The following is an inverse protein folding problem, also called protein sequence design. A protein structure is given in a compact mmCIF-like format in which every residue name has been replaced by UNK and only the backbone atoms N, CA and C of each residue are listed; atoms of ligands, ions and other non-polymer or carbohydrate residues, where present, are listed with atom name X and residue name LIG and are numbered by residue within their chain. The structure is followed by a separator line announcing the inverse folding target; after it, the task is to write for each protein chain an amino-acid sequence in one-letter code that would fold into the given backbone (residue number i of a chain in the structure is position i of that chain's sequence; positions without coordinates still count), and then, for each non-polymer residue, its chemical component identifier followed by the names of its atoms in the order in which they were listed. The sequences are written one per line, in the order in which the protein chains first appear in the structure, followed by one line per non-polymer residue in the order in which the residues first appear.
data_IF_016222388266
#
_entry.id   IF_016222388266
#
_cell.length_a   1.000
_cell.length_b   1.000
_cell.length_c   1.000
_cell.angle_alpha   90.00
_cell.angle_beta   90.00
_cell.angle_gamma   90.00
#
_symmetry.space_group_name_H-M   'P 1'
#
loop_
_entity.id
_entity.type
_entity.pdbx_description
1 polymer ?
#
# COMPACT_ATOMS: atom_id res chain seq x y z
N UNK A 1 9.30 -21.50 21.13
CA UNK A 1 8.31 -21.75 19.64
C UNK A 1 8.98 -21.23 18.62
N UNK A 2 8.79 -22.25 17.56
CA UNK A 2 9.46 -21.06 16.02
C UNK A 2 8.18 -20.21 15.89
N UNK A 3 8.53 -18.69 15.91
CA UNK A 3 7.72 -18.13 15.33
C UNK A 3 7.39 -17.94 13.72
N UNK A 4 6.10 -18.44 13.18
CA UNK A 4 5.49 -18.78 12.24
C UNK A 4 6.29 -17.24 11.45
N UNK A 5 6.68 -17.53 9.80
CA UNK A 5 7.13 -16.30 9.11
C UNK A 5 5.92 -15.78 8.58
N UNK A 6 5.00 -16.59 8.24
CA UNK A 6 3.42 -15.90 8.24
C UNK A 6 2.70 -14.82 8.73
N UNK A 7 2.24 -13.60 8.39
CA UNK A 7 1.66 -12.40 9.70
C UNK A 7 0.35 -12.39 8.68
N UNK A 8 -0.81 -12.26 9.17
CA UNK A 8 -1.37 -12.03 10.85
C UNK A 8 -1.40 -13.36 11.29
N UNK A 9 -0.81 -13.87 12.37
CA UNK A 9 -0.86 -15.12 12.73
C UNK A 9 -1.97 -16.07 13.11
N UNK A 10 -2.02 -17.31 12.34
CA UNK A 10 -2.96 -17.96 12.11
C UNK A 10 -2.16 -19.72 12.45
N UNK A 11 -3.33 -20.62 12.32
CA UNK A 11 -3.08 -22.23 13.03
C UNK A 11 -3.08 -22.61 11.33
N UNK A 12 -3.01 -22.40 10.50
CA UNK A 12 -3.01 -22.47 9.12
C UNK A 12 -3.23 -21.56 8.29
N UNK A 13 -2.75 -21.33 6.98
CA UNK A 13 -2.24 -20.59 5.41
C UNK A 13 -2.55 -21.33 4.35
N UNK A 14 -3.56 -20.76 3.53
CA UNK A 14 -3.75 -21.11 2.29
C UNK A 14 -2.24 -20.66 1.22
N UNK A 15 -1.54 -21.08 0.63
CA UNK A 15 -0.31 -20.36 -0.27
C UNK A 15 -0.38 -20.53 -1.85
N UNK A 16 -0.71 -19.37 -2.30
CA UNK A 16 -0.72 -19.35 -3.69
C UNK A 16 0.12 -18.67 -4.39
N UNK A 17 0.85 -19.08 -5.55
CA UNK A 17 1.57 -19.62 -6.00
C UNK A 17 1.80 -18.26 -7.30
N UNK A 18 2.40 -16.97 -7.13
CA UNK A 18 2.78 -15.93 -8.24
C UNK A 18 4.02 -15.89 -8.87
N UNK A 19 4.01 -16.31 -9.79
CA UNK A 19 5.40 -16.64 -11.20
C UNK A 19 5.53 -14.99 -10.95
N UNK A 20 6.47 -14.95 -11.26
CA UNK A 20 7.63 -13.38 -11.49
C UNK A 20 8.59 -13.95 -12.41
N UNK A 21 8.15 -13.98 -13.42
CA UNK A 21 8.88 -13.55 -14.76
C UNK A 21 9.84 -12.11 -14.92
N UNK A 22 10.82 -12.19 -15.16
CA UNK A 22 12.00 -11.28 -15.62
C UNK A 22 11.85 -10.75 -16.95
N UNK A 23 12.15 -9.39 -17.10
CA UNK A 23 11.96 -8.63 -18.41
C UNK A 23 12.80 -9.49 -19.38
N UNK A 24 12.32 -9.41 -21.27
CA UNK A 24 13.23 -10.31 -22.14
C UNK A 24 14.33 -9.60 -22.35
N UNK A 25 13.92 -8.03 -22.01
CA UNK A 25 14.73 -7.01 -22.71
C UNK A 25 16.26 -7.01 -21.83
N UNK A 26 16.04 -7.74 -20.67
CA UNK A 26 17.55 -8.23 -19.62
C UNK A 26 18.43 -8.89 -20.51
N UNK A 27 19.78 -8.18 -20.56
CA UNK A 27 20.71 -9.34 -20.81
C UNK A 27 21.42 -10.09 -19.81
N UNK A 28 21.68 -11.73 -20.12
CA UNK A 28 22.11 -12.89 -19.27
C UNK A 28 23.15 -11.64 -18.04
N UNK A 29 24.31 -11.02 -18.45
CA UNK A 29 25.01 -10.55 -17.06
C UNK A 29 24.37 -9.51 -16.37
N UNK A 30 23.24 -8.83 -17.02
CA UNK A 30 22.53 -8.31 -16.06
C UNK A 30 21.61 -9.10 -14.88
N UNK A 31 20.82 -10.20 -16.14
CA UNK A 31 19.94 -11.31 -14.91
C UNK A 31 20.92 -11.72 -13.61
N UNK A 32 22.61 -12.05 -14.26
CA UNK A 32 23.11 -12.83 -13.20
C UNK A 32 23.48 -11.84 -12.04
N UNK A 33 23.88 -10.55 -12.70
CA UNK A 33 24.21 -9.00 -11.17
C UNK A 33 23.22 -9.46 -10.47
N UNK A 34 21.51 -8.93 -11.08
CA UNK A 34 20.40 -8.97 -10.11
C UNK A 34 20.66 -10.25 -9.33
N UNK A 35 20.75 -11.77 -10.02
CA UNK A 35 20.24 -12.79 -8.63
C UNK A 35 21.70 -12.60 -7.52
N UNK A 36 23.10 -11.96 -8.19
CA UNK A 36 23.73 -12.34 -7.06
C UNK A 36 23.65 -11.08 -6.12
N UNK A 37 23.02 -9.82 -6.72
CA UNK A 37 22.06 -8.73 -5.01
C UNK A 37 21.24 -9.36 -4.58
N UNK A 38 20.24 -10.25 -5.01
CA UNK A 38 19.56 -10.98 -4.54
C UNK A 38 20.25 -11.79 -3.22
N UNK A 39 21.41 -12.27 -3.65
CA UNK A 39 21.98 -13.75 -2.57
C UNK A 39 22.10 -12.61 -1.53
N UNK A 40 23.21 -11.26 -2.33
CA UNK A 40 23.73 -11.25 -0.92
C UNK A 40 22.62 -10.21 0.30
N UNK A 41 21.82 -9.88 -0.56
CA UNK A 41 20.61 -8.98 0.56
C UNK A 41 19.94 -10.02 1.30
N UNK A 42 19.85 -11.57 1.15
CA UNK A 42 19.45 -12.63 1.66
C UNK A 42 20.45 -13.08 2.87
N UNK A 43 21.78 -12.87 2.41
CA UNK A 43 23.10 -12.78 3.20
C UNK A 43 22.98 -11.92 4.16
N UNK A 44 22.73 -10.58 4.02
CA UNK A 44 22.58 -9.26 4.95
C UNK A 44 21.43 -9.59 6.14
N UNK A 45 20.13 -10.19 5.49
CA UNK A 45 18.98 -9.88 6.15
C UNK A 45 19.29 -11.19 7.34
N UNK A 46 19.74 -12.45 6.60
CA UNK A 46 20.06 -13.23 7.58
C UNK A 46 21.42 -12.92 8.88
N UNK A 47 22.40 -12.29 8.55
CA UNK A 47 23.62 -11.76 9.28
C UNK A 47 22.74 -10.86 10.62
N UNK A 48 21.48 -10.15 10.56
CA UNK A 48 20.89 -8.90 10.97
C UNK A 48 20.60 -9.72 12.25
N UNK A 49 20.29 -11.16 12.03
CA UNK A 49 19.59 -11.87 13.24
C UNK A 49 20.86 -12.58 14.35
N UNK A 50 21.56 -12.40 13.53
CA UNK A 50 23.34 -13.46 14.13
C UNK A 50 23.88 -12.39 15.25
N UNK A 51 24.06 -12.80 16.43
CA UNK A 51 25.10 -12.45 17.42
C UNK A 51 26.42 -13.15 17.12
N UNK A 52 27.43 -12.54 16.38
CA UNK A 52 28.85 -12.73 16.42
C UNK A 52 29.30 -12.18 16.24
N UNK A 53 31.12 -12.15 16.76
CA UNK A 53 32.34 -11.50 16.37
C UNK A 53 32.29 -10.60 15.15
N UNK A 54 31.74 -11.71 14.04
CA UNK A 54 32.10 -11.62 12.70
C UNK A 54 31.24 -10.53 11.70
N UNK A 55 30.07 -10.71 12.46
CA UNK A 55 28.61 -9.98 12.16
C UNK A 55 28.76 -8.56 11.23
N UNK A 56 29.79 -7.65 11.64
CA UNK A 56 29.68 -6.20 11.13
C UNK A 56 30.85 -6.44 10.19
N UNK A 57 31.64 -7.67 10.06
CA UNK A 57 32.74 -7.72 9.09
C UNK A 57 32.17 -8.32 7.37
N UNK A 58 31.10 -9.02 8.09
CA UNK A 58 30.43 -9.48 7.15
C UNK A 58 29.61 -8.57 6.20
N UNK A 59 28.51 -7.68 6.98
CA UNK A 59 28.32 -6.66 6.32
C UNK A 59 28.54 -5.76 5.49
N UNK A 60 29.86 -5.45 6.35
CA UNK A 60 30.76 -4.36 5.57
C UNK A 60 31.07 -5.07 3.91
N UNK A 61 31.48 -6.34 4.30
CA UNK A 61 31.93 -6.70 2.78
C UNK A 61 30.94 -7.25 1.94
N UNK A 62 29.37 -7.50 2.49
CA UNK A 62 28.56 -8.02 1.60
C UNK A 62 28.01 -6.26 1.30
N UNK A 63 28.09 -6.02 1.89
CA UNK A 63 27.60 -4.51 1.53
C UNK A 63 28.32 -3.57 0.12
N UNK A 64 29.88 -3.85 0.61
CA UNK A 64 30.45 -3.28 -0.76
C UNK A 64 30.23 -4.29 -1.72
N UNK A 65 30.40 -5.36 -1.65
CA UNK A 65 30.20 -6.17 -3.45
C UNK A 65 28.98 -6.16 -3.75
N UNK A 66 27.60 -5.82 -3.15
CA UNK A 66 26.36 -5.20 -3.56
C UNK A 66 26.83 -3.62 -4.28
N UNK A 67 27.02 -3.12 -3.67
CA UNK A 67 27.70 -1.59 -4.30
C UNK A 67 28.05 -1.84 -5.43
N UNK A 68 29.21 -2.75 -5.72
CA UNK A 68 30.14 -3.27 -6.74
C UNK A 68 29.11 -3.91 -8.26
N UNK A 69 28.00 -4.54 -7.90
CA UNK A 69 27.23 -5.32 -8.64
C UNK A 69 26.31 -3.85 -8.92
N UNK A 70 25.68 -3.02 -8.30
CA UNK A 70 24.79 -1.95 -8.38
C UNK A 70 25.40 -1.24 -9.77
N UNK A 71 26.84 -0.85 -9.20
CA UNK A 71 27.24 -0.24 -10.17
C UNK A 71 27.88 -1.06 -11.86
N UNK A 72 27.76 -1.99 -11.51
CA UNK A 72 28.18 -3.16 -13.16
C UNK A 72 26.92 -2.88 -13.62
N UNK A 73 25.64 -3.28 -12.52
CA UNK A 73 24.36 -3.40 -13.34
C UNK A 73 23.83 -1.84 -14.16
N UNK A 74 24.07 -1.29 -13.25
CA UNK A 74 23.90 0.62 -14.51
C UNK A 74 24.68 0.08 -16.14
N UNK A 75 25.50 -0.34 -16.03
CA UNK A 75 26.51 0.02 -17.18
C UNK A 75 25.57 -0.92 -18.45
N UNK A 76 24.80 -1.42 -18.18
CA UNK A 76 23.75 -2.66 -18.84
C UNK A 76 22.16 -1.55 -19.09
N UNK A 77 21.75 -0.62 -18.80
CA UNK A 77 20.71 -0.29 -19.05
C UNK A 77 21.19 0.73 -20.15
N UNK A 78 20.10 1.30 -20.61
CA UNK A 78 20.21 2.51 -21.67
C UNK A 78 19.23 3.85 -20.74
N UNK A 79 18.49 3.79 -20.25
CA UNK A 79 17.72 4.32 -19.61
C UNK A 79 18.25 5.45 -18.48
N UNK A 80 18.23 6.97 -18.71
CA UNK A 80 19.28 7.60 -17.72
C UNK A 80 18.91 7.68 -16.18
N UNK A 81 17.82 7.29 -16.06
CA UNK A 81 17.16 8.20 -14.82
C UNK A 81 17.43 6.60 -14.12
N UNK A 82 17.04 5.39 -15.06
CA UNK A 82 16.99 3.94 -14.20
C UNK A 82 18.99 3.38 -13.97
N UNK A 83 20.00 3.87 -14.81
CA UNK A 83 20.80 4.22 -14.81
C UNK A 83 21.78 4.71 -13.24
N UNK A 84 21.11 6.05 -13.36
CA UNK A 84 21.18 7.38 -12.30
C UNK A 84 20.66 6.55 -10.72
N UNK A 85 19.78 5.84 -10.92
CA UNK A 85 18.94 5.33 -9.54
C UNK A 85 19.83 4.22 -9.11
N UNK A 86 20.42 3.42 -10.01
CA UNK A 86 21.50 2.04 -9.79
C UNK A 86 22.63 2.81 -8.61
N UNK A 87 23.36 3.73 -9.27
CA UNK A 87 24.43 4.68 -9.14
C UNK A 87 24.02 5.12 -7.85
N UNK A 88 23.12 6.00 -7.44
CA UNK A 88 22.76 6.97 -6.60
C UNK A 88 22.59 5.77 -5.01
N UNK A 89 21.80 5.07 -5.49
CA UNK A 89 21.62 3.73 -4.80
C UNK A 89 22.64 3.34 -3.64
N UNK A 90 23.87 2.75 -4.87
CA UNK A 90 25.47 2.29 -4.37
C UNK A 90 25.86 3.29 -3.91
N UNK A 91 25.52 4.43 -4.09
CA UNK A 91 26.25 5.40 -2.95
C UNK A 91 25.51 5.73 -1.13
N UNK A 92 24.53 5.57 -1.50
CA UNK A 92 24.06 5.63 -0.38
C UNK A 92 24.26 4.55 0.64
N UNK A 93 25.37 3.61 0.62
CA UNK A 93 25.62 2.33 1.41
C UNK A 93 26.94 2.83 1.65
N UNK A 94 27.70 3.87 1.23
CA UNK A 94 28.68 4.41 1.62
C UNK A 94 28.41 5.67 2.81
N UNK A 95 27.77 6.33 2.42
CA UNK A 95 27.43 7.77 2.66
C UNK A 95 25.94 7.93 3.48
N UNK A 96 25.96 7.80 4.73
CA UNK A 96 24.89 8.05 5.62
C UNK A 96 24.35 9.49 5.43
N UNK A 97 25.21 10.15 5.42
CA UNK A 97 25.02 11.99 5.29
C UNK A 97 24.20 12.17 3.58
N UNK A 98 24.93 11.92 3.14
CA UNK A 98 24.23 11.79 1.41
C UNK A 98 22.71 11.36 1.42
N UNK A 99 22.50 10.22 2.25
CA UNK A 99 21.62 9.51 1.72
C UNK A 99 20.05 10.05 1.98
N UNK A 100 19.59 10.90 2.11
CA UNK A 100 18.76 11.91 2.76
C UNK A 100 18.63 12.33 1.35
N UNK A 101 19.71 13.19 0.80
CA UNK A 101 19.64 14.44 -0.76
C UNK A 101 19.20 13.12 -1.70
N UNK A 102 20.22 11.90 -1.98
CA UNK A 102 20.80 11.00 -2.89
C UNK A 102 18.71 10.06 -3.00
N UNK A 103 18.42 9.77 -1.98
CA UNK A 103 17.25 9.23 -1.70
C UNK A 103 15.86 10.21 -2.42
N UNK A 104 15.87 11.13 -1.88
CA UNK A 104 14.66 12.42 -2.64
C UNK A 104 15.22 12.88 -3.79
N UNK A 105 16.40 12.82 -4.48
CA UNK A 105 16.43 12.30 -5.71
C UNK A 105 16.14 11.27 -6.44
N UNK A 106 16.43 10.10 -6.02
CA UNK A 106 15.96 8.93 -6.86
C UNK A 106 14.19 9.17 -6.92
N UNK A 107 13.68 9.56 -5.77
CA UNK A 107 12.17 10.00 -5.45
C UNK A 107 11.63 10.73 -6.70
N UNK A 108 12.60 11.69 -6.56
CA UNK A 108 11.95 12.28 -8.57
C UNK A 108 12.08 12.02 -9.92
N UNK A 109 12.55 10.29 -9.82
CA UNK A 109 12.84 10.16 -11.26
C UNK A 109 11.93 9.20 -11.41
N UNK A 110 12.09 9.46 -13.08
CA UNK A 110 10.93 8.51 -14.25
C UNK A 110 11.81 7.23 -14.80
N UNK A 111 11.97 6.42 -13.92
CA UNK A 111 12.60 5.21 -14.59
C UNK A 111 12.07 4.31 -15.99
N UNK A 112 12.96 4.31 -16.99
CA UNK A 112 11.55 3.46 -18.09
C UNK A 112 12.24 2.26 -18.16
N UNK A 113 13.19 1.66 -17.90
CA UNK A 113 13.71 0.38 -17.82
C UNK A 113 13.42 -0.61 -16.97
N UNK A 114 14.23 0.25 -15.34
CA UNK A 114 14.35 -0.26 -14.17
C UNK A 114 14.37 0.27 -13.39
N UNK A 115 12.85 0.07 -12.33
CA UNK A 115 12.75 0.66 -10.87
C UNK A 115 13.65 -0.33 -9.57
N UNK A 116 14.50 -0.12 -8.69
CA UNK A 116 14.85 -1.02 -7.95
C UNK A 116 14.75 -0.28 -6.68
N UNK A 117 15.12 -1.44 -5.50
CA UNK A 117 15.37 -0.69 -4.41
C UNK A 117 16.62 -1.95 -3.61
N UNK A 118 17.26 -1.25 -2.83
CA UNK A 118 18.41 -2.37 -1.96
C UNK A 118 18.61 -1.50 -0.79
N UNK A 119 18.41 -2.01 0.12
CA UNK A 119 19.14 -1.23 1.57
C UNK A 119 18.25 -1.90 2.93
N UNK A 120 18.22 -1.03 4.09
CA UNK A 120 17.76 -1.51 5.37
C UNK A 120 15.87 -0.46 5.17
N UNK A 121 14.81 -1.43 4.77
CA UNK A 121 13.39 -0.64 5.30
C UNK A 121 12.85 -1.45 6.02
N UNK A 122 11.65 -0.60 6.37
CA UNK A 122 10.54 -0.99 7.38
C UNK A 122 9.58 -1.23 6.90
N UNK A 123 9.40 -2.77 7.97
CA UNK A 123 8.24 -3.55 7.85
C UNK A 123 6.82 -2.74 8.17
N UNK A 124 5.97 -3.26 8.09
CA UNK A 124 4.30 -2.53 8.41
C UNK A 124 4.66 -2.89 10.19
N UNK A 125 4.42 -1.82 10.11
CA UNK A 125 3.81 -0.91 12.05
C UNK A 125 3.32 -1.78 12.75
N UNK A 126 2.62 -2.82 12.75
CA UNK A 126 2.03 -3.63 13.43
C UNK A 126 2.94 -4.97 13.58
N UNK A 127 3.54 -5.06 12.33
CA UNK A 127 4.79 -6.38 12.41
C UNK A 127 6.27 -6.01 13.27
N UNK A 128 7.00 -5.05 12.88
CA UNK A 128 8.40 -4.68 13.66
C UNK A 128 8.12 -2.64 13.43
N UNK A 129 8.94 -2.45 13.97
CA UNK A 129 9.45 -0.73 13.97
C UNK A 129 10.91 -0.81 13.32
N UNK A 130 11.85 -1.97 13.25
CA UNK A 130 13.03 -1.95 12.93
C UNK A 130 13.25 -2.05 11.36
N UNK A 131 14.17 -1.76 10.75
CA UNK A 131 14.78 -1.89 9.32
C UNK A 131 15.76 -2.93 8.85
N UNK A 132 14.89 -3.68 7.72
CA UNK A 132 15.61 -4.79 7.41
C UNK A 132 16.44 -4.95 6.01
N UNK A 133 17.08 -5.70 6.12
CA UNK A 133 17.67 -5.65 4.51
C UNK A 133 16.91 -6.63 3.54
N UNK A 134 16.53 -5.86 2.56
CA UNK A 134 15.44 -5.84 1.17
C UNK A 134 16.09 -5.35 -0.20
N UNK A 135 16.08 -5.99 -1.04
CA UNK A 135 15.90 -5.99 -2.32
C UNK A 135 14.45 -6.26 -3.41
N UNK A 136 14.45 -5.38 -4.21
CA UNK A 136 13.69 -5.61 -4.96
C UNK A 136 14.15 -4.92 -6.42
N UNK A 137 13.58 -5.90 -7.53
CA UNK A 137 13.39 -5.21 -8.65
C UNK A 137 12.53 -5.24 -9.63
N UNK A 138 11.92 -4.50 -10.16
CA UNK A 138 10.57 -4.06 -11.04
C UNK A 138 10.70 -3.52 -12.62
N UNK A 139 9.33 -3.65 -13.48
CA UNK A 139 9.57 -2.93 -14.64
C UNK A 139 8.66 -1.65 -14.46
N UNK A 140 8.79 -0.57 -14.98
CA UNK A 140 7.52 0.20 -15.39
C UNK A 140 6.75 -0.59 -16.22
N UNK A 141 5.27 0.05 -15.58
CA UNK A 141 3.85 -0.80 -16.28
C UNK A 141 3.27 0.75 -16.68
N UNK A 142 3.49 0.93 -17.93
CA UNK A 142 3.16 2.68 -18.49
C UNK A 142 1.40 2.45 -18.79
N UNK A 143 1.02 1.23 -18.87
CA UNK A 143 -0.53 0.97 -19.08
C UNK A 143 -1.39 1.67 -17.86
N UNK A 144 -0.79 1.05 -16.72
CA UNK A 144 -1.23 1.47 -15.45
C UNK A 144 -0.49 2.24 -14.84
N UNK A 145 0.83 3.14 -15.24
CA UNK A 145 1.11 4.31 -15.16
C UNK A 145 -0.10 5.19 -15.49
N UNK A 146 -0.53 5.36 -16.74
CA UNK A 146 -1.57 6.09 -17.36
C UNK A 146 -2.72 6.09 -16.48
N UNK A 147 -3.48 5.33 -15.69
CA UNK A 147 -4.32 5.14 -14.54
C UNK A 147 -4.21 6.31 -14.00
N UNK A 148 -2.95 6.11 -13.00
CA UNK A 148 -2.48 7.11 -12.03
C UNK A 148 -2.68 8.54 -12.15
N UNK A 149 -1.98 8.76 -13.64
CA UNK A 149 -2.21 9.82 -14.12
C UNK A 149 -3.45 10.33 -14.45
N UNK A 150 -4.23 10.00 -14.89
CA UNK A 150 -5.92 10.18 -15.36
C UNK A 150 -6.62 10.84 -13.78
N UNK A 151 -6.22 9.96 -12.62
CA UNK A 151 -6.79 10.77 -11.84
C UNK A 151 -5.67 11.85 -11.06
N UNK A 152 -4.80 12.22 -11.23
CA UNK A 152 -3.77 12.92 -10.91
C UNK A 152 -3.94 14.49 -12.03
N UNK A 153 -4.44 14.14 -13.03
CA UNK A 153 -4.62 15.05 -14.08
C UNK A 153 -5.88 15.77 -13.71
N UNK A 154 -7.20 14.88 -13.23
CA UNK A 154 -7.89 15.39 -12.72
C UNK A 154 -8.54 15.43 -10.88
N UNK A 155 -7.28 15.80 -10.34
CA UNK A 155 -7.57 16.15 -8.83
C UNK A 155 -8.53 16.98 -8.77
N UNK A 156 -7.84 18.58 -9.23
CA UNK A 156 -8.48 19.64 -9.39
C UNK A 156 -9.68 19.63 -9.13
N UNK A 157 -11.05 18.97 -10.55
CA UNK A 157 -12.23 18.65 -10.34
C UNK A 157 -13.10 17.79 -9.55
N UNK A 158 -12.24 16.62 -9.29
CA UNK A 158 -12.17 15.99 -7.91
C UNK A 158 -12.76 17.28 -6.50
N UNK A 159 -11.76 17.50 -6.07
CA UNK A 159 -11.79 18.52 -5.34
C UNK A 159 -12.83 19.42 -5.29
N UNK A 160 -13.26 20.21 -6.26
CA UNK A 160 -13.97 20.63 -6.72
C UNK A 160 -15.86 20.06 -6.40
N UNK A 161 -15.53 18.95 -6.82
CA UNK A 161 -16.76 17.94 -6.57
C UNK A 161 -16.94 17.66 -4.71
N UNK A 162 -15.97 17.38 -4.44
CA UNK A 162 -16.35 16.91 -2.76
C UNK A 162 -16.46 18.52 -2.04
N UNK A 163 -15.72 19.64 -2.45
CA UNK A 163 -16.32 20.65 -1.71
C UNK A 163 -17.51 21.12 -1.72
N UNK A 164 -18.53 20.83 -3.00
CA UNK A 164 -20.05 21.22 -3.22
C UNK A 164 -20.41 19.78 -2.53
N UNK A 165 -20.11 18.78 -2.26
CA UNK A 165 -21.21 18.01 -1.50
C UNK A 165 -20.55 17.83 -0.35
N UNK A 166 -19.89 18.28 0.57
CA UNK A 166 -19.16 17.72 1.66
C UNK A 166 -19.03 19.30 2.48
N UNK A 167 -17.57 19.76 1.92
CA UNK A 167 -17.77 21.28 2.85
C UNK A 167 -16.61 22.31 1.92
N UNK A 168 -17.23 23.17 2.24
CA UNK A 168 -16.83 24.62 0.96
C UNK A 168 -15.22 24.92 1.04
N UNK A 169 -14.65 24.26 2.47
CA UNK A 169 -13.39 24.78 2.86
C UNK A 169 -11.90 23.46 2.59
N UNK A 170 -12.34 22.68 2.09
CA UNK A 170 -11.54 21.15 1.58
C UNK A 170 -11.08 22.06 0.54
N UNK A 171 -10.00 20.99 0.77
CA UNK A 171 -8.12 21.65 -0.44
C UNK A 171 -7.58 20.25 -0.49
N UNK A 172 -7.10 20.45 -1.51
CA UNK A 172 -5.57 19.30 -1.70
C UNK A 172 -4.34 20.09 -1.28
N UNK A 173 -3.89 19.48 -0.77
CA UNK A 173 -2.24 19.41 -0.18
C UNK A 173 -1.16 18.94 -1.47
N UNK A 174 0.10 19.31 -1.74
CA UNK A 174 0.82 18.47 -2.41
C UNK A 174 1.14 17.19 -1.95
N UNK A 175 0.90 16.60 -3.15
CA UNK A 175 0.80 14.50 -3.04
C UNK A 175 2.25 14.33 -3.50
N UNK A 176 2.73 13.27 -3.85
CA UNK A 176 3.85 12.45 -3.96
C UNK A 176 3.25 12.42 -5.55
N UNK A 177 5.03 11.90 -6.09
CA UNK A 177 5.00 10.96 -6.93
C UNK A 177 4.51 9.69 -7.35
N UNK A 178 4.05 9.12 -7.81
CA UNK A 178 3.62 7.25 -8.20
C UNK A 178 3.96 6.75 -9.33
N UNK A 179 4.70 5.74 -9.02
CA UNK A 179 4.91 4.89 -9.73
C UNK A 179 4.80 3.79 -9.52
N UNK A 180 4.20 3.39 -11.10
CA UNK A 180 3.53 1.57 -11.12
C UNK A 180 4.40 0.87 -11.76
N UNK A 181 4.77 -0.46 -11.31
CA UNK A 181 5.87 -1.45 -11.65
C UNK A 181 4.82 -2.55 -11.28
N UNK A 182 5.75 -3.66 -12.04
CA UNK A 182 5.39 -5.01 -12.34
C UNK A 182 7.03 -5.23 -11.73
N UNK A 183 6.87 -6.31 -10.31
CA UNK A 183 7.80 -6.84 -9.93
C UNK A 183 8.20 -7.91 -10.24
N UNK A 184 8.99 -8.22 -10.40
CA UNK A 184 10.12 -9.51 -11.11
C UNK A 184 11.46 -10.21 -10.23
N UNK A 185 11.17 -9.36 -9.29
CA UNK A 185 12.17 -9.68 -8.28
C UNK A 185 12.29 -9.28 -6.66
N UNK A 186 12.56 -10.01 -5.61
CA UNK A 186 12.42 -9.78 -4.76
C UNK A 186 13.42 -10.71 -3.59
N UNK A 187 14.29 -9.60 -2.39
CA UNK A 187 15.33 -10.47 -1.29
C UNK A 187 15.15 -9.88 -0.28
N UNK A 188 15.56 -10.78 1.07
CA UNK A 188 15.36 -9.91 2.32
C UNK A 188 13.83 -10.26 2.79
N UNK A 189 13.86 -8.54 3.91
CA UNK A 189 12.52 -8.50 4.27
C UNK A 189 11.41 -8.24 3.39
N UNK A 190 11.57 -7.79 2.28
CA UNK A 190 10.61 -7.29 1.13
C UNK A 190 10.16 -8.77 0.94
N UNK A 191 10.91 -10.10 0.57
CA UNK A 191 10.22 -11.37 0.27
C UNK A 191 9.53 -11.85 1.53
N UNK A 192 9.14 -11.61 2.28
CA UNK A 192 8.64 -12.21 3.56
C UNK A 192 7.14 -11.50 4.09
N UNK A 193 6.64 -12.17 4.83
CA UNK A 193 5.16 -12.12 4.64
C UNK A 193 4.94 -10.98 5.57
N UNK A 194 3.94 -10.43 5.87
CA UNK A 194 2.83 -10.23 4.49
C UNK A 194 3.37 -9.49 3.48
N UNK A 195 2.95 -9.97 2.33
CA UNK A 195 3.68 -9.57 0.87
C UNK A 195 3.34 -7.54 0.75
N UNK A 196 4.20 -7.17 0.44
CA UNK A 196 4.04 -5.75 0.50
C UNK A 196 3.13 -5.67 -1.22
N UNK A 197 2.62 -4.93 -1.86
CA UNK A 197 1.92 -4.68 -2.85
C UNK A 197 2.56 -2.99 -3.06
N UNK A 198 3.13 -1.87 -2.14
CA UNK A 198 3.55 -1.08 -2.07
C UNK A 198 4.73 -0.12 -1.25
N UNK A 199 5.46 0.66 -1.80
CA UNK A 199 6.34 1.38 -1.13
C UNK A 199 6.69 2.62 -0.64
N UNK A 200 6.24 3.16 0.33
CA UNK A 200 6.22 4.90 0.80
C UNK A 200 7.94 5.22 0.77
N UNK A 201 8.43 6.13 -0.66
CA UNK A 201 9.86 6.00 -0.36
C UNK A 201 9.91 7.81 -0.61
N UNK A 202 11.26 7.74 -0.05
CA UNK A 202 12.21 7.24 1.04
C UNK A 202 12.18 7.15 2.60
N UNK A 203 10.50 7.43 3.08
CA UNK A 203 10.03 7.24 4.07
C UNK A 203 10.22 5.94 4.93
N UNK A 204 9.70 4.59 4.36
CA UNK A 204 10.53 3.24 4.43
C UNK A 204 12.31 3.05 4.37
N UNK A 205 12.41 3.64 3.94
CA UNK A 205 13.98 3.81 3.95
C UNK A 205 14.50 4.36 5.05
N UNK A 206 13.56 4.72 6.19
CA UNK A 206 14.20 5.16 7.42
C UNK A 206 14.76 6.64 6.86
N UNK A 207 14.46 7.12 5.82
CA UNK A 207 14.82 8.95 6.08
C UNK A 207 13.40 9.67 6.13
N UNK A 208 12.67 9.82 7.57
CA UNK A 208 11.92 10.80 7.84
C UNK A 208 11.69 12.34 7.23
N UNK A 209 10.74 13.03 6.93
CA UNK A 209 10.59 13.97 6.81
C UNK A 209 11.65 14.57 5.67
N UNK A 210 11.27 13.52 4.58
CA UNK A 210 12.01 14.04 2.97
C UNK A 210 11.40 15.09 2.64
N UNK A 211 11.31 16.31 1.87
CA UNK A 211 11.32 17.03 1.20
C UNK A 211 10.62 16.67 -0.27
N UNK A 212 11.02 15.63 -0.86
CA UNK A 212 10.31 14.79 -1.90
C UNK A 212 9.54 13.50 -1.46
N UNK A 213 9.32 12.46 -1.85
CA UNK A 213 8.40 11.81 -1.63
C UNK A 213 7.74 10.80 -2.84
N UNK A 214 8.15 9.44 -3.25
CA UNK A 214 7.65 8.87 -4.08
C UNK A 214 6.77 7.17 -3.66
N UNK A 215 5.24 6.97 -3.75
CA UNK A 215 4.86 5.96 -3.85
C UNK A 215 5.05 4.94 -4.92
N UNK A 216 5.99 3.48 -4.84
CA UNK A 216 6.19 2.88 -5.55
C UNK A 216 5.36 1.29 -5.58
N UNK A 217 4.25 1.34 -6.77
CA UNK A 217 3.09 -0.13 -6.73
C UNK A 217 3.48 -1.05 -7.41
N UNK A 218 3.33 -2.09 -6.98
CA UNK A 218 3.60 -3.70 -7.51
C UNK A 218 2.10 -3.73 -8.14
N UNK A 219 2.12 -3.51 -9.18
CA UNK A 219 0.83 -3.93 -9.81
C UNK A 219 0.51 -5.35 -9.68
N UNK A 220 1.64 -6.18 -10.35
CA UNK A 220 1.10 -7.79 -10.37
C UNK A 220 0.65 -8.14 -9.13
N UNK A 221 1.79 -7.85 -8.27
CA UNK A 221 1.03 -8.17 -6.79
C UNK A 221 0.03 -7.80 -6.33
N UNK A 222 -0.07 -6.35 -6.26
CA UNK A 222 -1.45 -5.77 -6.19
C UNK A 222 -2.40 -6.98 -6.69
N UNK A 223 -2.88 -6.92 -8.41
CA UNK A 223 -3.77 -8.02 -8.35
C UNK A 223 -3.67 -9.30 -8.30
N UNK A 224 -2.93 -10.06 -7.80
CA UNK A 224 -2.51 -11.68 -7.19
C UNK A 224 -3.42 -10.97 -5.81
N UNK A 225 -3.02 -10.41 -4.80
CA UNK A 225 -3.10 -10.19 -3.74
C UNK A 225 -5.03 -9.95 -3.97
N UNK A 226 -5.52 -9.33 -5.02
CA UNK A 226 -6.89 -8.92 -5.07
C UNK A 226 -7.73 -10.68 -5.23
N UNK A 227 -6.91 -11.42 -6.37
CA UNK A 227 -7.33 -12.08 -7.30
C UNK A 227 -7.23 -13.30 -6.54
N UNK A 228 -6.02 -13.62 -6.25
CA UNK A 228 -5.86 -15.08 -4.89
C UNK A 228 -6.79 -14.94 -3.38
N UNK A 229 -7.54 -13.63 -3.23
CA UNK A 229 -7.47 -13.24 -1.84
C UNK A 229 -8.83 -12.80 -1.46
N UNK A 230 -8.60 -11.52 -2.07
CA UNK A 230 -10.11 -11.03 -2.05
C UNK A 230 -11.13 -11.17 -2.73
N UNK A 231 -11.42 -12.04 -4.29
CA UNK A 231 -12.02 -12.69 -4.55
C UNK A 231 -12.77 -13.91 -3.51
N UNK A 232 -11.85 -14.52 -3.36
CA UNK A 232 -12.13 -15.63 -2.27
C UNK A 232 -13.69 -15.79 -1.42
N UNK A 233 -13.86 -14.34 -1.30
CA UNK A 233 -15.02 -13.90 -0.44
C UNK A 233 -16.23 -12.79 -1.16
N UNK A 234 -16.51 -12.84 -2.25
CA UNK A 234 -17.39 -12.49 -3.19
C UNK A 234 -18.64 -12.99 -2.51
N UNK A 235 -18.92 -14.89 -2.01
CA UNK A 235 -19.45 -15.27 -1.71
C UNK A 235 -20.17 -14.29 -0.40
N UNK A 236 -19.53 -13.95 0.46
CA UNK A 236 -19.95 -13.47 1.85
C UNK A 236 -20.56 -12.00 1.49
N UNK A 237 -20.59 -11.74 -0.10
CA UNK A 237 -22.02 -10.48 -0.49
C UNK A 237 -22.75 -11.33 -1.26
N UNK A 238 -22.66 -12.55 -1.44
CA UNK A 238 -23.67 -13.60 -1.93
C UNK A 238 -23.49 -12.83 -3.66
N UNK A 239 -21.88 -12.37 -3.88
CA UNK A 239 -21.94 -11.97 -5.30
C UNK A 239 -20.97 -12.85 -6.10
N UNK A 240 -20.61 -12.93 -7.49
CA UNK A 240 -19.83 -13.91 -8.24
C UNK A 240 -18.84 -13.03 -8.70
N UNK A 241 -18.00 -14.11 -9.71
CA UNK A 241 -17.25 -13.05 -10.76
C UNK A 241 -17.62 -12.74 -11.73
N UNK A 242 -18.61 -12.58 -11.55
CA UNK A 242 -19.68 -11.63 -13.27
C UNK A 242 -19.77 -10.10 -12.43
N UNK A 243 -19.95 -9.93 -11.23
CA UNK A 243 -20.19 -8.92 -10.80
C UNK A 243 -19.32 -8.20 -10.65
N UNK A 244 -17.65 -8.50 -10.68
CA UNK A 244 -16.84 -7.76 -10.60
C UNK A 244 -16.33 -7.00 -12.19
N UNK A 245 -15.33 -6.23 -12.36
CA UNK A 245 -14.70 -5.59 -13.02
C UNK A 245 -14.04 -7.04 -14.46
N UNK A 246 -14.06 -7.02 -15.82
CA UNK A 246 -13.56 -8.51 -16.31
C UNK A 246 -12.23 -8.07 -15.96
N UNK A 247 -11.23 -9.04 -15.97
CA UNK A 247 -9.84 -9.44 -15.96
C UNK A 247 -9.03 -8.44 -16.13
N UNK A 248 -9.32 -8.18 -17.45
CA UNK A 248 -8.37 -7.27 -18.31
C UNK A 248 -8.83 -5.98 -17.76
N UNK A 249 -9.86 -5.40 -17.12
CA UNK A 249 -9.68 -4.10 -16.35
C UNK A 249 -9.56 -3.99 -14.82
N UNK A 250 -9.58 -5.30 -14.38
CA UNK A 250 -9.47 -5.64 -12.62
C UNK A 250 -8.72 -4.63 -12.18
N UNK A 251 -7.35 -4.78 -12.94
CA UNK A 251 -5.95 -3.60 -12.48
C UNK A 251 -6.63 -1.96 -12.52
N UNK A 252 -7.13 -1.75 -13.83
CA UNK A 252 -7.71 -0.33 -13.81
C UNK A 252 -8.34 0.33 -12.17
N UNK A 253 -9.01 -0.63 -11.96
CA UNK A 253 -10.15 -0.47 -10.80
C UNK A 253 -9.17 -0.17 -9.51
N UNK A 254 -8.10 -1.43 -9.66
CA UNK A 254 -7.39 -1.82 -8.06
C UNK A 254 -6.42 -0.22 -8.07
N UNK A 255 -5.80 -0.01 -9.30
CA UNK A 255 -4.91 1.48 -9.46
C UNK A 255 -5.29 2.62 -9.48
N UNK A 256 -6.72 2.82 -10.01
CA UNK A 256 -7.85 4.24 -9.75
C UNK A 256 -8.02 4.35 -8.16
N UNK A 257 -8.62 3.39 -7.97
CA UNK A 257 -8.52 3.52 -6.47
C UNK A 257 -7.85 4.11 -5.48
N UNK A 258 -6.05 2.66 -5.40
CA UNK A 258 -5.15 3.22 -5.00
C UNK A 258 -4.58 4.15 -4.94
N UNK A 259 -4.30 5.26 -5.88
CA UNK A 259 -3.94 5.96 -6.55
C UNK A 259 -5.04 7.23 -5.63
N UNK A 260 -6.31 6.70 -6.14
CA UNK A 260 -7.58 8.05 -5.13
C UNK A 260 -6.91 8.26 -3.89
N UNK A 261 -7.25 6.57 -3.12
CA UNK A 261 -6.40 6.72 -1.57
C UNK A 261 -5.66 7.81 -1.19
N UNK A 262 -4.20 7.42 -1.88
CA UNK A 262 -2.86 8.38 -1.92
C UNK A 262 -3.13 9.63 -1.84
N UNK A 263 -3.93 10.01 -3.10
CA UNK A 263 -4.44 11.50 -2.96
C UNK A 263 -5.17 12.00 -1.98
N UNK A 264 -6.30 11.16 -1.29
CA UNK A 264 -7.32 11.51 -0.51
C UNK A 264 -6.40 11.27 0.81
N UNK A 265 -5.16 11.13 1.19
CA UNK A 265 -4.40 11.62 2.31
C UNK A 265 -4.33 13.29 2.13
N UNK A 266 -4.22 13.90 1.11
CA UNK A 266 -3.51 15.60 0.80
C UNK A 266 -5.59 16.29 0.76
N UNK A 267 -6.32 15.55 0.88
CA UNK A 267 -7.53 16.21 1.48
C UNK A 267 -7.53 16.45 2.64
N UNK A 268 -7.96 17.81 2.89
CA UNK A 268 -7.86 18.59 4.61
C UNK A 268 -8.77 19.79 4.43
N UNK A 269 -8.84 20.50 5.76
CA UNK A 269 -9.32 22.13 5.45
C UNK A 269 -8.38 22.89 5.94
N UNK A 270 -8.18 24.05 6.29
CA UNK A 270 -7.18 24.88 6.62
C UNK A 270 -6.88 25.02 8.39
N UNK A 271 -7.86 23.93 9.21
CA UNK A 271 -8.62 23.48 10.56
C UNK A 271 -7.45 22.31 11.25
N UNK A 272 -7.00 21.43 9.96
CA UNK A 272 -6.67 20.41 9.66
C UNK A 272 -5.52 20.05 11.07
N UNK A 273 -5.21 19.44 11.69
CA UNK A 273 -4.42 19.14 12.65
C UNK A 273 -4.34 17.63 13.38
N UNK A 274 -3.29 16.82 12.13
CA UNK A 274 -3.03 15.53 13.02
C UNK A 274 -2.41 15.34 13.94
N UNK A 275 -1.24 16.32 14.12
CA UNK A 275 -0.33 16.06 15.15
C UNK A 275 -1.15 16.48 16.50
N UNK A 276 -1.82 17.69 16.15
CA UNK A 276 -3.13 17.43 17.51
C UNK A 276 -3.50 16.29 18.26
N UNK A 277 -4.44 15.44 17.05
CA UNK A 277 -5.08 14.55 16.89
C UNK A 277 -3.90 13.09 17.54
N UNK A 278 -2.77 12.90 17.07
CA UNK A 278 -2.22 12.14 17.62
C UNK A 278 -1.83 12.50 18.64
N UNK A 279 -1.63 13.36 19.72
CA UNK A 279 -1.18 13.88 21.25
C UNK A 279 -1.94 13.26 21.60
N UNK A 280 -3.47 13.26 21.80
CA UNK A 280 -4.53 12.30 22.35
C UNK A 280 -5.04 11.42 21.76
N UNK A 281 -4.44 10.55 21.05
CA UNK A 281 -4.73 9.34 20.53
C UNK A 281 -4.40 9.20 19.48
N UNK A 282 -2.84 8.58 19.51
CA UNK A 282 -2.10 8.63 18.28
C UNK A 282 -2.38 7.29 17.88
N UNK A 283 -2.53 5.76 18.06
CA UNK A 283 -3.43 4.90 17.14
C UNK A 283 -4.58 5.36 16.42
N UNK A 284 -5.37 5.95 17.28
CA UNK A 284 -6.97 6.66 16.76
C UNK A 284 -6.77 7.32 15.58
N UNK A 285 -5.70 8.45 15.50
CA UNK A 285 -5.27 9.11 14.67
C UNK A 285 -4.95 8.71 13.07
N UNK A 286 -4.31 7.83 13.36
CA UNK A 286 -3.53 6.64 11.93
C UNK A 286 -4.74 6.21 11.55
N UNK A 287 -5.55 5.73 12.34
CA UNK A 287 -6.72 4.84 12.06
C UNK A 287 -7.32 5.88 11.17
N UNK A 288 -8.30 7.20 11.82
CA UNK A 288 -8.81 8.10 11.09
C UNK A 288 -8.59 8.65 10.15
N UNK A 289 -6.83 8.52 9.92
CA UNK A 289 -6.05 9.14 8.53
C UNK A 289 -6.30 8.36 7.20
N UNK A 290 -6.18 7.07 7.78
CA UNK A 290 -6.18 5.50 6.32
C UNK A 290 -7.64 5.86 5.96
N UNK A 291 -9.01 6.10 7.36
CA UNK A 291 -10.22 6.01 6.86
C UNK A 291 -10.96 7.17 5.94
N UNK A 292 -10.01 8.26 5.98
CA UNK A 292 -10.40 9.45 5.57
C UNK A 292 -9.68 9.46 4.39
N UNK A 293 -8.26 8.91 3.55
CA UNK A 293 -7.59 8.49 2.34
C UNK A 293 -8.41 7.59 1.71
N UNK A 294 -8.92 6.45 2.50
CA UNK A 294 -9.99 5.93 1.40
C UNK A 294 -11.07 6.27 0.96
N UNK A 295 -12.29 7.13 2.17
CA UNK A 295 -13.46 7.43 1.51
C UNK A 295 -13.24 8.77 0.91
N UNK A 296 -12.61 9.52 0.95
CA UNK A 296 -12.07 10.82 -0.36
C UNK A 296 -11.35 9.91 -1.07
N UNK A 297 -10.83 8.79 -1.07
CA UNK A 297 -9.81 8.17 -2.50
C UNK A 297 -10.69 7.46 -3.45
N UNK A 298 -12.25 6.98 -2.76
CA UNK A 298 -13.09 6.19 -3.62
C UNK A 298 -14.20 7.81 -4.35
N UNK A 299 -14.47 8.62 -3.28
CA UNK A 299 -14.93 9.56 -3.91
C UNK A 299 -14.40 10.18 -5.04
N UNK A 300 -13.20 10.52 -5.04
CA UNK A 300 -12.22 11.16 -6.12
C UNK A 300 -12.32 10.21 -7.60
N UNK A 301 -12.53 8.78 -7.18
CA UNK A 301 -12.59 7.93 -8.30
C UNK A 301 -14.15 8.16 -9.35
N UNK A 302 -14.88 8.65 -8.41
CA UNK A 302 -16.41 8.63 -9.10
C UNK A 302 -16.55 9.99 -9.44
N UNK A 303 -15.73 11.08 -9.54
CA UNK A 303 -15.85 12.41 -10.64
C UNK A 303 -16.31 11.63 -12.22
N UNK A 304 -16.21 12.88 -12.31
CA UNK A 304 -17.31 11.98 -14.42
C UNK A 304 -15.86 11.94 -15.02
N UNK A 305 -14.84 13.26 -15.10
CA UNK A 305 -13.81 12.69 -16.04
C UNK A 305 -13.03 12.39 -15.95
N UNK A 306 -12.89 11.14 -14.29
CA UNK A 306 -12.20 10.19 -14.25
C UNK A 306 -12.38 8.88 -14.59
N UNK A 307 -14.39 8.70 -14.32
CA UNK A 307 -15.21 7.76 -14.74
C UNK A 307 -15.22 7.40 -15.80
N UNK A 308 -15.15 9.19 -16.65
CA UNK A 308 -15.62 8.66 -18.35
C UNK A 308 -14.72 7.82 -18.72
N UNK A 309 -13.19 8.97 -19.08
CA UNK A 309 -11.58 8.40 -19.32
C UNK A 309 -11.16 7.32 -19.03
N UNK A 310 -11.21 6.62 -17.87
CA UNK A 310 -11.03 5.51 -17.44
C UNK A 310 -12.18 4.54 -17.71
N UNK A 311 -13.23 4.71 -17.77
CA UNK A 311 -14.48 3.81 -18.23
C UNK A 311 -14.78 3.01 -16.91
N UNK A 312 -15.05 3.28 -15.65
CA UNK A 312 -14.92 2.87 -14.69
C UNK A 312 -16.59 2.82 -14.10
N UNK A 313 -16.81 1.99 -13.87
CA UNK A 313 -18.75 1.28 -13.66
C UNK A 313 -18.14 1.45 -12.19
N UNK A 314 -19.22 2.89 -11.45
CA UNK A 314 -19.53 3.04 -10.25
C UNK A 314 -20.04 1.77 -9.27
N UNK A 315 -21.15 0.89 -9.60
CA UNK A 315 -21.45 -0.35 -9.03
C UNK A 315 -20.30 -1.22 -8.84
N UNK A 316 -19.19 -1.54 -9.62
CA UNK A 316 -18.46 -2.30 -10.10
C UNK A 316 -17.20 -1.61 -8.76
N UNK A 317 -16.45 -0.79 -8.71
CA UNK A 317 -16.07 0.07 -7.74
C UNK A 317 -16.53 -0.03 -6.56
N UNK A 318 -17.43 0.17 -6.08
CA UNK A 318 -17.60 -0.30 -4.98
C UNK A 318 -17.96 -1.52 -4.52
N UNK A 319 -17.63 -2.76 -5.53
CA UNK A 319 -18.10 -3.75 -5.18
C UNK A 319 -16.30 -3.93 -4.95
N UNK A 320 -15.17 -3.37 -5.62
CA UNK A 320 -13.85 -3.73 -5.52
C UNK A 320 -13.42 -3.15 -4.49
N UNK A 321 -14.26 -1.93 -3.87
CA UNK A 321 -13.37 -1.51 -2.86
C UNK A 321 -14.30 -2.31 -1.22
N UNK A 322 -15.24 -2.78 -1.77
CA UNK A 322 -16.11 -3.53 -0.19
C UNK A 322 -15.05 -4.84 -0.23
N UNK A 323 -15.03 -5.29 -0.83
CA UNK A 323 -14.03 -6.86 -1.02
C UNK A 323 -12.42 -5.99 -0.44
N UNK A 324 -11.88 -5.21 -1.03
CA UNK A 324 -10.69 -4.81 -0.17
C UNK A 324 -10.91 -4.41 1.69
N UNK A 325 -11.69 -3.77 1.29
CA UNK A 325 -11.82 -3.31 2.95
C UNK A 325 -12.12 -4.19 3.64
N UNK A 326 -13.10 -5.71 3.10
CA UNK A 326 -13.17 -6.99 4.06
C UNK A 326 -11.67 -7.81 3.95
N UNK A 327 -10.92 -7.61 3.04
CA UNK A 327 -9.77 -8.22 3.12
C UNK A 327 -8.35 -7.01 3.93
N UNK A 328 -8.09 -5.62 3.57
CA UNK A 328 -7.90 -5.40 5.23
C UNK A 328 -8.39 -5.48 6.51
N UNK A 329 -9.88 -5.26 6.74
CA UNK A 329 -10.47 -5.84 7.74
C UNK A 329 -9.79 -6.96 8.92
N UNK A 330 -9.54 -7.92 7.74
CA UNK A 330 -9.07 -9.68 8.25
C UNK A 330 -7.82 -9.53 8.21
N UNK A 331 -6.98 -8.57 8.51
CA UNK A 331 -5.65 -8.78 8.78
C UNK A 331 -5.57 -8.51 10.26
N UNK A 332 -6.71 -7.73 10.92
CA UNK A 332 -6.67 -7.21 12.30
C UNK A 332 -6.58 -5.55 12.67
N UNK A 333 -8.06 -5.49 12.85
CA UNK A 333 -8.24 -4.11 12.80
C UNK A 333 -7.50 -3.34 13.99
N UNK A 334 -6.99 -4.26 15.23
CA UNK A 334 -6.35 -3.16 16.02
C UNK A 334 -4.84 -3.40 15.93
N UNK A 335 -4.13 -4.37 14.71
CA UNK A 335 -3.01 -4.23 14.30
C UNK A 335 -2.64 -3.49 13.45
N UNK A 336 -3.42 -3.16 12.43
CA UNK A 336 -2.66 -1.70 11.55
C UNK A 336 -3.78 -0.61 11.12
N UNK A 337 -3.13 0.48 11.10
CA UNK A 337 -4.26 1.39 10.80
C UNK A 337 -4.98 0.91 9.61
N UNK A 338 -4.85 0.76 8.67
CA UNK A 338 -5.48 0.11 7.24
C UNK A 338 -6.99 -0.45 7.54
N UNK A 339 -6.31 -1.59 8.80
CA UNK A 339 -7.56 -2.69 9.52
C UNK A 339 -8.32 -2.16 10.17
N UNK A 340 -7.72 -0.67 11.25
CA UNK A 340 -8.63 -0.42 11.87
C UNK A 340 -9.52 1.12 10.83
N UNK A 341 -9.27 1.55 10.15
CA UNK A 341 -9.69 2.07 8.53
C UNK A 341 -11.03 1.65 7.89
N UNK A 342 -10.38 0.22 7.75
CA UNK A 342 -11.99 -0.80 7.58
C UNK A 342 -12.83 -0.84 8.46
N UNK A 343 -12.77 -1.22 9.63
CA UNK A 343 -13.26 -1.36 10.84
C UNK A 343 -14.40 -0.06 11.16
N UNK A 344 -13.85 1.59 11.06
CA UNK A 344 -14.98 2.18 10.94
C UNK A 344 -15.74 2.63 9.97
N UNK A 345 -15.11 2.11 8.61
CA UNK A 345 -15.88 2.12 7.80
C UNK A 345 -17.11 1.16 7.64
N UNK A 346 -16.97 -0.12 7.76
CA UNK A 346 -17.58 -1.26 7.78
C UNK A 346 -18.84 -0.99 9.29
N UNK A 347 -18.42 -0.39 10.70
CA UNK A 347 -19.06 0.07 11.12
C UNK A 347 -20.54 0.88 10.87
N UNK A 348 -19.69 2.12 10.40
CA UNK A 348 -20.79 3.34 9.72
C UNK A 348 -21.75 2.90 8.35
N UNK A 349 -20.93 1.79 8.11
CA UNK A 349 -21.64 1.13 7.09
C UNK A 349 -22.93 0.86 7.57
N UNK A 350 -22.80 0.03 8.46
CA UNK A 350 -23.95 -0.88 8.90
C UNK A 350 -25.04 0.00 9.70
N UNK A 351 -24.26 0.83 11.03
CA UNK A 351 -25.38 2.04 11.02
C UNK A 351 -26.20 2.52 10.26
N UNK A 352 -25.99 2.79 9.32
CA UNK A 352 -26.38 3.80 7.88
C UNK A 352 -27.45 3.03 7.27
N UNK A 353 -27.19 1.25 7.84
CA UNK A 353 -28.00 0.73 6.94
C UNK A 353 -27.69 -0.01 5.07
N UNK A 354 -26.79 0.77 5.13
CA UNK A 354 -26.25 0.22 3.58
C UNK A 354 -25.71 -1.36 3.51
N UNK A 355 -25.31 -1.56 4.70
CA UNK A 355 -24.50 -2.73 4.46
C UNK A 355 -25.19 -3.56 6.03
N UNK A 356 -25.13 -4.43 5.81
CA UNK A 356 -26.19 -5.45 7.35
C UNK A 356 -25.15 -6.86 7.31
N UNK A 357 -24.23 -7.13 8.95
CA UNK A 357 -23.93 -7.98 8.80
C UNK A 357 -24.61 -9.56 9.69
N UNK A 358 -24.89 -10.44 8.85
CA UNK A 358 -25.96 -11.56 9.71
C UNK A 358 -24.74 -12.33 10.59
N UNK A 359 -25.68 -12.48 11.75
CA UNK A 359 -24.95 -13.64 12.45
C UNK A 359 -23.51 -14.78 11.87
N UNK A 360 -24.27 -15.18 10.49
CA UNK A 360 -23.25 -16.44 10.06
C UNK A 360 -22.34 -15.81 9.40
N UNK A 361 -21.94 -14.13 9.18
CA UNK A 361 -20.71 -13.85 8.42
C UNK A 361 -21.00 -13.31 7.30
N UNK A 362 -22.06 -13.61 7.04
CA UNK A 362 -22.94 -13.01 5.34
C UNK A 362 -22.91 -11.92 5.34
N UNK A 363 -22.66 -10.37 4.39
CA UNK A 363 -22.95 -9.52 4.49
C UNK A 363 -23.89 -8.88 3.25
N UNK A 364 -24.78 -8.76 3.50
CA UNK A 364 -26.04 -7.99 2.32
C UNK A 364 -25.37 -6.14 2.29
N UNK A 365 -25.49 -5.95 1.02
CA UNK A 365 -25.04 -4.79 0.44
C UNK A 365 -25.70 -3.66 -0.42
N UNK A 366 -26.54 -3.28 0.13
CA UNK A 366 -27.31 -2.17 -0.65
C UNK A 366 -26.33 -1.19 -1.39
N UNK A 367 -26.21 -1.62 -2.82
CA UNK A 367 -25.04 -0.72 -3.88
C UNK A 367 -26.03 0.50 -3.98
N UNK A 368 -27.41 0.77 -3.89
CA UNK A 368 -27.80 1.92 -4.29
C UNK A 368 -27.70 2.99 -3.07
N UNK A 369 -27.30 2.74 -1.92
CA UNK A 369 -27.50 3.06 -0.61
C UNK A 369 -25.89 3.90 -0.22
N UNK A 370 -25.22 2.92 -0.98
CA UNK A 370 -23.96 3.29 -0.49
C UNK A 370 -23.27 4.36 -0.47
N UNK A 371 -23.22 4.84 -2.24
CA UNK A 371 -22.59 6.13 -2.31
C UNK A 371 -22.91 7.16 -1.49
N UNK A 372 -24.21 7.14 -0.84
CA UNK A 372 -24.81 8.02 -0.35
C UNK A 372 -24.23 8.33 0.99
N UNK A 373 -24.37 6.86 2.08
CA UNK A 373 -23.68 6.55 2.53
C UNK A 373 -22.28 6.89 3.08
N UNK A 374 -21.26 6.76 1.96
CA UNK A 374 -20.10 7.31 1.83
C UNK A 374 -19.59 8.61 1.54
N UNK A 375 -20.58 9.12 1.15
CA UNK A 375 -20.54 10.59 1.42
C UNK A 375 -20.95 11.28 2.74
N UNK A 376 -22.06 10.61 3.64
CA UNK A 376 -22.25 11.33 4.88
C UNK A 376 -21.11 10.72 5.82
N UNK A 377 -20.57 9.39 5.54
CA UNK A 377 -19.42 9.13 6.58
C UNK A 377 -17.95 10.42 6.01
N UNK A 378 -18.11 10.83 4.72
CA UNK A 378 -16.86 11.92 4.43
C UNK A 378 -17.18 13.01 5.12
N UNK A 379 -18.62 13.39 5.57
CA UNK A 379 -19.45 14.44 6.00
C UNK A 379 -19.23 14.79 7.52
N UNK A 380 -19.08 13.14 7.75
CA UNK A 380 -18.62 13.24 9.56
C UNK A 380 -17.26 13.03 9.85
N UNK A 381 -16.51 12.54 8.72
CA UNK A 381 -15.34 12.52 8.80
C UNK A 381 -14.64 14.21 8.62
N UNK A 382 -14.99 14.89 8.01
CA UNK A 382 -14.92 16.27 7.94
C UNK A 382 -14.87 17.17 8.99
N UNK A 383 -16.32 16.84 9.45
CA UNK A 383 -16.49 17.93 10.30
C UNK A 383 -15.93 17.45 12.13
N UNK A 384 -15.65 16.37 12.21
CA UNK A 384 -15.22 15.95 13.12
C UNK A 384 -13.85 15.67 13.34
N UNK A 385 -13.14 15.51 12.31
CA UNK A 385 -11.81 15.18 12.02
C UNK A 385 -11.17 16.27 11.99
N UNK A 386 -11.72 16.65 10.42
CA UNK A 386 -10.80 17.79 9.85
C UNK A 386 -10.30 18.88 10.73
N UNK A 387 -12.09 19.58 11.06
CA UNK A 387 -12.48 20.88 11.48
C UNK A 387 -10.97 21.43 12.62
N UNK A 388 -10.67 20.53 13.20
CA UNK A 388 -9.39 21.21 14.76
C UNK A 388 -9.74 21.08 15.94
N UNK A 389 -11.53 20.47 15.92
CA UNK A 389 -12.10 20.10 17.06
C UNK A 389 -12.02 18.78 17.48
N UNK A 390 -10.76 19.19 18.64
CA UNK A 390 -10.36 17.93 19.36
C UNK A 390 -11.13 16.86 20.05
N UNK A 391 -12.18 17.68 21.02
CA UNK A 391 -13.09 16.87 21.85
C UNK A 391 -14.06 16.30 20.85
N UNK A 392 -14.32 17.03 19.41
CA UNK A 392 -15.26 16.26 18.58
C UNK A 392 -14.53 14.97 18.03
N UNK A 393 -13.46 15.05 17.43
CA UNK A 393 -12.58 13.86 17.17
C UNK A 393 -12.25 13.00 18.29
N UNK A 394 -11.94 12.96 19.42
CA UNK A 394 -11.89 12.08 20.53
C UNK A 394 -13.25 10.94 20.45
N UNK A 395 -14.17 11.95 20.68
CA UNK A 395 -15.88 11.45 20.61
C UNK A 395 -15.58 10.21 19.57
N UNK A 396 -15.73 10.89 18.31
CA UNK A 396 -15.39 9.98 16.87
C UNK A 396 -14.84 8.83 17.02
N UNK A 397 -13.58 9.13 17.53
CA UNK A 397 -12.57 8.03 17.74
C UNK A 397 -13.03 6.81 18.94
N UNK A 398 -13.27 7.69 19.94
CA UNK A 398 -13.99 6.76 21.05
C UNK A 398 -15.49 5.76 20.67
N UNK A 399 -16.07 6.78 19.68
CA UNK A 399 -16.99 5.81 18.96
C UNK A 399 -16.69 4.60 17.64
N UNK A 400 -15.72 4.66 17.01
CA UNK A 400 -15.56 4.14 15.48
C UNK A 400 -14.58 3.40 16.01
N UNK A 401 -13.37 4.28 16.68
CA UNK A 401 -12.18 2.94 16.68
C UNK A 401 -12.24 2.03 16.96
N UNK A 402 -11.16 0.97 16.42
CA UNK A 402 -11.68 -0.35 17.37
C UNK A 402 -11.16 -0.59 18.33
N UNK A 403 -9.57 -0.28 19.19
CA UNK A 403 -9.01 0.04 19.86
C UNK A 403 -9.46 0.32 20.96
N UNK A 404 -10.88 1.58 21.20
CA UNK A 404 -11.76 2.33 21.74
C UNK A 404 -13.03 1.06 22.23
N UNK A 405 -13.18 0.00 20.91
CA UNK A 405 -14.89 -0.81 20.57
C UNK A 405 -14.37 -2.33 20.60
N UNK A 406 -13.32 -2.67 21.86
CA UNK A 406 -12.97 -4.45 21.57
C UNK A 406 -13.61 -4.87 21.28
N UNK A 407 -14.91 -4.93 22.63
CA UNK A 407 -15.51 -6.07 22.59
C UNK A 407 -16.35 -6.53 20.96
N UNK A 408 -17.38 -5.40 20.55
CA UNK A 408 -17.80 -5.33 19.08
C UNK A 408 -16.90 -5.52 18.16
N UNK A 409 -15.28 -5.13 18.27
CA UNK A 409 -14.93 -5.63 17.29
C UNK A 409 -14.45 -6.93 17.23
N UNK A 410 -14.28 -8.10 18.17
CA UNK A 410 -13.79 -8.84 18.45
C UNK A 410 -15.62 -10.15 17.52
N UNK A 411 -15.82 -9.63 18.37
CA UNK A 411 -17.46 -10.10 17.97
C UNK A 411 -17.59 -9.97 16.01
N UNK A 412 -17.87 -8.82 15.75
CA UNK A 412 -17.52 -8.75 14.18
C UNK A 412 -16.49 -9.49 14.04
N UNK A 413 -15.28 -10.14 14.06
CA UNK A 413 -13.97 -10.49 13.40
C UNK A 413 -14.33 -11.98 13.84
N UNK A 414 -14.80 -12.26 14.95
CA UNK A 414 -15.40 -13.83 15.25
C UNK A 414 -16.34 -14.27 14.24
N UNK A 415 -17.17 -13.62 13.27
CA UNK A 415 -17.89 -13.97 12.26
C UNK A 415 -17.51 -13.67 10.69
N UNK A 416 -15.94 -12.72 10.67
CA UNK A 416 -15.98 -12.64 9.26
C UNK A 416 -14.71 -13.35 9.16
N UNK A 417 -13.81 -13.73 10.54
CA UNK A 417 -12.68 -14.96 10.56
C UNK A 417 -11.39 -13.45 10.54
N UNK A 418 -10.09 -14.20 10.47
CA UNK A 418 -8.64 -13.86 9.76
C UNK A 418 -8.41 -14.15 8.70
N UNK A 419 -7.90 -13.18 7.58
CA UNK A 419 -7.42 -13.46 6.80
C UNK A 419 -5.82 -14.52 6.82
N UNK A 420 -6.15 -16.12 6.12
CA UNK A 420 -5.00 -17.19 6.01
C UNK A 420 -4.93 -17.34 4.73
N UNK A 421 -5.42 -16.63 3.64
CA UNK A 421 -4.18 -17.11 2.23
C UNK A 421 -3.52 -15.83 2.28
N UNK A 422 -2.08 -16.59 1.25
CA UNK A 422 -1.03 -15.68 1.33
C UNK A 422 -0.29 -15.81 0.13
N UNK A 423 0.32 -14.80 -0.75
CA UNK A 423 1.14 -15.29 -1.70
C UNK A 423 2.11 -15.39 -1.78
N UNK A 424 3.36 -16.07 -2.24
CA UNK A 424 4.32 -16.80 -2.43
C UNK A 424 5.18 -16.37 -3.89
N UNK A 425 6.51 -15.93 -3.78
CA UNK A 425 6.83 -15.62 -4.85
C UNK A 425 7.82 -16.64 -5.79
N UNK A 426 7.12 -16.93 -6.95
CA UNK A 426 8.11 -18.02 -7.68
C UNK A 426 8.97 -17.24 -8.44
N UNK A 427 10.23 -17.08 -8.33
CA UNK A 427 11.17 -15.79 -9.04
C UNK A 427 12.44 -16.84 -10.21
N UNK A 428 11.74 -16.49 -11.67
CA UNK A 428 12.22 -17.11 -12.08
C UNK A 428 13.83 -16.94 -12.47
N UNK A 429 14.49 -15.25 -12.21
CA UNK A 429 15.53 -15.05 -12.09
C UNK A 429 16.48 -15.60 -11.03
N UNK A 430 16.00 -16.64 -9.91
CA UNK A 430 16.86 -16.71 -9.53
C UNK A 430 17.58 -18.80 -9.91
N UNK A 431 16.93 -18.71 -11.11
CA UNK A 431 16.90 -20.07 -12.07
C UNK A 431 18.65 -19.87 -12.78
N UNK A 432 19.39 -18.13 -13.00
CA UNK A 432 20.01 -18.20 -13.98
C UNK A 432 21.46 -18.63 -13.06
#
# INVERSE_FOLDING_TARGET
MSATNFWPRATKYDVHVLPLDFPGTLSNTARALINETLVLTDMLRANQNTDHRWQSQITALTTQRLKTAFLSLSNHLNDKDSKLALEWRAQTFDDQNAKKELCEKIAQMDEKELVCYSGAMSTWVGKSKELFYSTFYATPNENLQYVSNVVDENIDEAVLTLKKNINAELKCLPFCGYKIVDLFASSGEANLYPKHFAYFMPEDEGVKYAGTKRTIVFANVYSALFENISTQRLAVYGWDSSDLPSNNNLSTYLIAWFRGHDLGHSIVTPTTSFRALSKCDRWGSMVVQEALADIFGLLICTTSSIVNELKLNKEKLARVYLLEMLRYLRRGPCDFPDAGAAYVQLKFFIESGCLELKSNGEIHADLAGFYPAVLRLAGHLTENILQGNIESAELFMRSYCPHHDVENCTNIMANLGVITDTIEYEQRIREV
#
